data_IF_825905512709
#
_entry.id   IF_825905512709
#
_cell.length_a   1.000
_cell.length_b   1.000
_cell.length_c   1.000
_cell.angle_alpha   90.00
_cell.angle_beta   90.00
_cell.angle_gamma   90.00
#
_symmetry.space_group_name_H-M   'P 1'
#
loop_
_entity.id
_entity.type
_entity.pdbx_description
1 polymer ?
#
# COMPACT_ATOMS: atom_id res chain seq x y z
N UNK A 1 -4.64 21.85 7.58
CA UNK A 1 -5.17 21.44 6.16
C UNK A 1 -5.73 22.48 5.44
N UNK A 2 -5.24 23.04 4.58
CA UNK A 2 -6.35 24.02 3.72
C UNK A 2 -7.76 23.62 3.01
N UNK A 3 -8.76 24.85 2.66
CA UNK A 3 -9.77 24.59 2.46
C UNK A 3 -9.76 23.50 1.42
N UNK A 4 -9.18 23.43 0.16
CA UNK A 4 -9.68 22.70 -1.13
C UNK A 4 -9.07 21.31 -0.47
N UNK A 5 -8.03 21.26 0.04
CA UNK A 5 -7.94 19.70 0.18
C UNK A 5 -8.66 18.80 1.82
N UNK A 6 -9.61 20.02 2.60
CA UNK A 6 -10.30 19.29 3.39
C UNK A 6 -11.64 19.37 2.60
N UNK A 7 -11.83 19.94 1.65
CA UNK A 7 -12.94 19.45 0.08
C UNK A 7 -12.58 18.14 -0.09
N UNK A 8 -11.79 18.02 -1.06
CA UNK A 8 -11.60 16.56 -1.13
C UNK A 8 -11.67 15.27 -0.14
N UNK A 9 -11.43 15.67 1.08
CA UNK A 9 -12.05 14.30 1.90
C UNK A 9 -13.40 14.42 2.31
N UNK A 10 -14.13 15.37 2.36
CA UNK A 10 -15.74 15.60 2.25
C UNK A 10 -16.16 15.12 1.10
N UNK A 11 -15.95 15.29 -0.31
CA UNK A 11 -16.35 14.84 -1.54
C UNK A 11 -15.96 13.41 -1.97
N UNK A 12 -15.38 13.25 -0.95
CA UNK A 12 -15.22 11.21 -0.95
C UNK A 12 -16.37 10.08 -0.36
N UNK A 13 -17.12 11.41 0.07
CA UNK A 13 -18.82 10.92 0.85
C UNK A 13 -19.66 11.76 -0.29
N UNK A 14 -19.29 11.70 -1.27
CA UNK A 14 -20.47 12.61 -2.37
C UNK A 14 -21.16 11.56 -2.89
N UNK A 15 -22.56 12.05 -3.06
CA UNK A 15 -23.48 10.75 -4.28
C UNK A 15 -22.75 10.38 -5.78
N UNK A 16 -21.99 11.46 -6.05
CA UNK A 16 -21.45 11.46 -7.38
C UNK A 16 -20.13 10.97 -7.73
N UNK A 17 -20.34 9.90 -8.55
CA UNK A 17 -18.54 9.11 -8.72
C UNK A 17 -18.08 9.92 -9.07
N UNK A 18 -17.91 10.96 -9.98
CA UNK A 18 -16.46 11.58 -10.94
C UNK A 18 -16.07 12.70 -9.36
N UNK A 19 -17.32 13.33 -8.87
CA UNK A 19 -16.63 14.13 -7.65
C UNK A 19 -15.90 13.20 -6.96
N UNK A 20 -16.11 12.19 -6.41
CA UNK A 20 -15.25 10.84 -5.15
C UNK A 20 -14.19 10.94 -6.07
N UNK A 21 -13.73 10.33 -7.26
CA UNK A 21 -12.97 10.21 -8.20
C UNK A 21 -12.09 11.08 -8.24
N UNK A 22 -12.60 12.34 -8.47
CA UNK A 22 -11.62 13.44 -8.42
C UNK A 22 -11.07 14.15 -7.31
N UNK A 23 -11.60 13.47 -6.08
CA UNK A 23 -11.16 13.64 -4.95
C UNK A 23 -10.11 12.87 -4.31
N UNK A 24 -10.57 11.70 -4.66
CA UNK A 24 -9.20 10.51 -4.37
C UNK A 24 -8.26 10.79 -5.15
N UNK A 25 -8.14 11.08 -6.43
CA UNK A 25 -6.97 11.51 -7.14
C UNK A 25 -6.52 12.96 -6.94
N UNK A 26 -6.80 13.54 -5.96
CA UNK A 26 -6.18 15.23 -5.73
C UNK A 26 -5.25 14.35 -4.42
N UNK A 27 -6.27 13.42 -3.41
CA UNK A 27 -5.60 13.06 -2.51
C UNK A 27 -4.47 12.17 -2.67
N UNK A 28 -4.54 11.66 -3.43
CA UNK A 28 -3.00 10.56 -3.90
C UNK A 28 -2.07 11.60 -4.49
N UNK A 29 -2.89 12.44 -5.03
CA UNK A 29 -1.41 13.22 -6.11
C UNK A 29 -0.70 13.83 -4.56
N UNK A 30 -1.78 14.34 -3.44
CA UNK A 30 -0.98 15.57 -2.43
C UNK A 30 -0.12 14.32 -2.08
N UNK A 31 -0.16 12.85 -1.54
CA UNK A 31 0.55 12.19 -0.50
C UNK A 31 1.85 11.38 -1.56
N UNK A 32 1.70 12.12 -2.34
CA UNK A 32 3.08 11.74 -3.16
C UNK A 32 4.10 12.52 -2.33
N UNK A 33 3.90 13.76 -2.08
CA UNK A 33 5.05 14.79 -1.33
C UNK A 33 5.12 14.90 0.20
N UNK A 34 5.14 15.01 0.77
CA UNK A 34 4.95 15.63 2.10
C UNK A 34 4.31 16.50 2.14
N UNK A 35 3.19 16.38 3.36
CA UNK A 35 2.31 17.03 3.70
C UNK A 35 2.48 17.33 4.91
N UNK A 36 1.66 18.89 5.39
CA UNK A 36 1.25 18.94 6.69
C UNK A 36 0.29 18.62 7.35
N UNK A 37 -1.00 18.28 6.96
CA UNK A 37 -2.32 17.89 7.44
C UNK A 37 -2.51 16.36 7.99
N UNK A 38 -1.29 15.62 7.39
CA UNK A 38 -1.31 14.30 7.78
C UNK A 38 -2.11 13.62 9.20
N UNK A 39 -1.64 14.58 10.01
CA UNK A 39 -2.58 14.01 11.48
C UNK A 39 -3.99 14.54 11.76
N UNK A 40 -4.59 15.06 10.51
CA UNK A 40 -5.46 16.16 11.10
C UNK A 40 -6.89 15.13 10.15
N UNK A 41 -6.41 13.96 9.35
CA UNK A 41 -7.01 13.17 8.67
C UNK A 41 -6.24 11.28 9.39
N UNK A 42 -5.61 11.46 10.27
CA UNK A 42 -5.14 9.81 10.58
C UNK A 42 -6.11 8.88 11.30
N UNK A 43 -6.44 9.89 12.12
CA UNK A 43 -7.76 8.86 12.63
C UNK A 43 -8.55 8.32 12.19
N UNK A 44 -9.23 9.46 11.95
CA UNK A 44 -10.44 9.04 10.80
C UNK A 44 -10.00 7.75 9.70
N UNK A 45 -8.76 7.82 9.06
CA UNK A 45 -8.49 6.86 8.09
C UNK A 45 -8.13 5.60 8.87
N UNK A 46 -7.09 5.37 10.37
CA UNK A 46 -7.43 4.42 11.10
C UNK A 46 -8.62 3.88 11.43
N UNK A 47 -9.82 4.58 11.68
CA UNK A 47 -11.11 4.00 11.73
C UNK A 47 -11.80 3.45 10.45
N UNK A 48 -11.09 4.27 9.29
CA UNK A 48 -11.86 3.61 8.01
C UNK A 48 -11.25 2.27 7.96
N UNK A 49 -9.85 1.58 8.17
CA UNK A 49 -9.49 0.55 7.77
C UNK A 49 -10.05 -0.91 8.31
N UNK A 50 -11.39 -0.43 9.20
CA UNK A 50 -12.08 -1.60 9.69
C UNK A 50 -13.88 -1.05 8.99
N UNK A 51 -13.89 0.07 8.16
CA UNK A 51 -15.41 0.14 7.88
C UNK A 51 -15.83 -0.69 7.43
N UNK A 52 -17.30 -1.05 7.26
CA UNK A 52 -18.45 -1.85 7.06
C UNK A 52 -18.78 -1.48 5.14
N UNK A 53 -18.16 -0.15 5.10
CA UNK A 53 -17.80 0.37 3.34
C UNK A 53 -16.65 -0.36 3.49
N UNK A 54 -16.42 -1.22 1.84
CA UNK A 54 -15.19 -1.84 1.21
C UNK A 54 -14.37 -0.44 0.57
N UNK A 55 -14.82 0.41 0.14
CA UNK A 55 -14.28 1.66 -0.36
C UNK A 55 -13.82 2.62 0.84
N UNK A 56 -14.49 2.63 1.73
CA UNK A 56 -13.48 3.50 2.97
C UNK A 56 -12.63 2.73 3.29
N UNK A 57 -12.36 1.47 3.86
CA UNK A 57 -11.43 0.55 3.47
C UNK A 57 -10.62 0.63 3.25
N UNK A 58 -10.69 0.76 1.84
CA UNK A 58 -9.46 0.41 0.06
C UNK A 58 -8.92 1.59 0.15
N UNK A 59 -9.83 3.10 0.39
CA UNK A 59 -9.08 4.66 0.18
C UNK A 59 -8.04 4.63 1.66
N UNK A 60 -8.76 4.26 2.61
CA UNK A 60 -7.57 4.47 3.86
C UNK A 60 -6.54 3.72 4.08
N UNK A 61 -6.46 2.92 3.57
CA UNK A 61 -5.32 1.82 3.54
C UNK A 61 -4.07 2.35 2.01
N UNK A 62 -4.83 3.02 1.20
CA UNK A 62 -3.96 3.61 0.14
C UNK A 62 -3.33 4.93 0.88
N UNK A 63 -4.16 5.91 1.44
CA UNK A 63 -4.03 7.31 1.72
C UNK A 63 -3.10 6.73 3.19
N UNK A 64 -2.97 5.98 4.10
CA UNK A 64 -2.59 5.82 5.33
C UNK A 64 -1.04 5.36 4.62
N UNK A 65 -0.95 4.46 3.46
CA UNK A 65 0.76 4.37 3.11
C UNK A 65 1.09 5.73 2.32
N UNK A 66 0.37 6.41 1.49
CA UNK A 66 0.69 7.51 0.82
C UNK A 66 1.52 8.00 2.27
N UNK A 67 0.49 8.49 3.41
CA UNK A 67 0.78 9.28 4.49
C UNK A 67 2.31 9.26 4.96
N UNK A 68 1.97 8.03 5.41
CA UNK A 68 3.87 7.26 6.12
C UNK A 68 5.16 8.31 6.02
N UNK A 69 5.01 8.68 4.85
CA UNK A 69 6.11 9.99 4.48
C UNK A 69 6.03 11.14 5.25
N UNK A 70 5.05 11.47 5.56
CA UNK A 70 4.09 12.82 6.58
C UNK A 70 4.49 12.45 7.94
N UNK A 71 4.97 11.48 8.24
CA UNK A 71 4.85 10.99 9.91
C UNK A 71 5.58 10.83 10.50
N UNK A 72 6.44 12.01 11.19
CA UNK A 72 7.50 11.55 11.82
C UNK A 72 7.37 11.55 13.31
N UNK A 73 6.53 11.18 14.20
CA UNK A 73 6.02 10.76 14.86
C UNK A 73 5.71 8.85 14.77
N UNK A 74 5.96 8.58 13.68
CA UNK A 74 6.48 7.00 13.24
C UNK A 74 4.60 6.20 13.92
N UNK A 75 3.87 6.98 13.90
CA UNK A 75 2.29 6.38 13.78
C UNK A 75 1.96 4.96 13.38
N UNK A 76 2.26 5.10 11.67
CA UNK A 76 2.51 4.46 11.09
C UNK A 76 2.62 2.62 11.55
N UNK A 77 3.81 2.60 12.50
CA UNK A 77 4.48 1.56 13.26
C UNK A 77 3.58 0.95 13.64
N UNK A 78 3.30 1.51 14.75
CA UNK A 78 1.94 1.59 15.40
C UNK A 78 0.57 0.77 14.56
N UNK A 79 0.60 1.43 13.52
CA UNK A 79 -0.96 1.26 13.37
C UNK A 79 -0.13 0.27 11.95
N UNK A 80 0.58 -0.50 11.54
CA UNK A 80 0.70 -1.33 10.86
C UNK A 80 -0.26 -2.21 10.55
N UNK A 81 -0.17 -2.87 11.57
CA UNK A 81 -0.55 -4.42 11.35
C UNK A 81 -2.51 -4.22 11.28
N UNK A 82 -2.91 -3.10 11.33
CA UNK A 82 -4.21 -2.73 11.45
C UNK A 82 -4.19 -2.50 9.70
N UNK A 83 -3.47 -1.33 8.82
CA UNK A 83 -3.06 -1.78 7.41
C UNK A 83 -2.80 -2.42 6.70
N UNK A 84 -1.72 -3.35 6.96
CA UNK A 84 -1.74 -4.59 6.39
C UNK A 84 -2.19 -6.01 6.49
N UNK A 85 -3.66 -5.70 7.17
CA UNK A 85 -4.83 -6.57 7.57
C UNK A 85 -5.66 -6.27 6.28
N UNK A 86 -5.80 -4.71 5.59
CA UNK A 86 -6.94 -4.72 4.88
C UNK A 86 -5.75 -4.96 3.70
N UNK A 87 -4.77 -5.66 3.69
CA UNK A 87 -4.25 -6.14 2.14
C UNK A 87 -4.65 -7.73 2.44
N UNK A 88 -5.50 -7.93 3.18
CA UNK A 88 -6.64 -9.64 3.21
C UNK A 88 -7.84 -9.30 3.40
N UNK A 89 -8.33 -8.16 2.90
CA UNK A 89 -9.57 -8.11 3.04
C UNK A 89 -10.52 -8.72 2.02
N UNK A 90 -11.78 -9.65 2.24
CA UNK A 90 -12.99 -10.49 2.13
C UNK A 90 -13.09 -10.05 0.88
N UNK A 91 -12.58 -8.68 0.34
CA UNK A 91 -13.03 -7.84 -0.96
C UNK A 91 -11.61 -7.97 -1.41
N UNK A 92 -11.50 -8.54 -2.81
CA UNK A 92 -10.64 -8.78 -2.69
C UNK A 92 -9.86 -7.59 -3.93
N UNK A 93 -10.99 -7.04 -4.06
CA UNK A 93 -10.91 -5.61 -5.42
C UNK A 93 -10.02 -4.64 -3.75
N UNK A 94 -10.27 -4.51 -2.59
CA UNK A 94 -9.96 -3.73 -1.70
C UNK A 94 -9.08 -4.40 -1.30
N UNK A 95 -8.35 -5.62 -1.01
CA UNK A 95 -7.46 -6.49 -0.30
C UNK A 95 -5.92 -5.69 -1.32
N UNK A 96 -6.58 -6.00 -3.16
CA UNK A 96 -5.73 -5.78 -3.75
C UNK A 96 -5.08 -4.38 -3.80
N UNK A 97 -5.96 -3.08 -3.67
CA UNK A 97 -5.70 -1.98 -4.24
C UNK A 97 -4.97 -1.83 -2.63
N UNK A 98 -5.11 -2.00 -1.35
CA UNK A 98 -3.41 -1.67 -0.41
C UNK A 98 -2.79 -2.33 -0.27
N UNK A 99 -2.99 -3.68 -0.90
CA UNK A 99 -1.31 -4.30 -1.27
C UNK A 99 -0.53 -3.72 -1.98
N UNK A 100 -1.27 -2.82 -3.03
CA UNK A 100 -0.38 -2.30 -4.28
C UNK A 100 -0.14 -0.94 -3.84
N UNK A 101 -0.60 -0.75 -2.54
CA UNK A 101 -0.12 0.66 -2.21
C UNK A 101 0.95 0.42 -0.91
N UNK A 102 0.94 -0.59 -0.43
CA UNK A 102 1.55 -0.76 0.91
C UNK A 102 3.08 -0.27 0.77
N UNK A 103 3.68 -0.68 0.07
CA UNK A 103 5.18 -0.46 -0.48
C UNK A 103 5.48 1.77 -0.22
N UNK A 104 4.83 2.26 -0.17
CA UNK A 104 4.93 3.34 0.08
C UNK A 104 5.29 3.56 1.57
N UNK A 105 4.98 2.55 2.54
CA UNK A 105 4.98 2.76 3.67
C UNK A 105 6.71 2.99 4.06
N UNK A 106 7.42 2.00 3.36
CA UNK A 106 8.47 1.59 3.70
C UNK A 106 9.40 2.95 2.87
N UNK A 107 9.07 4.03 2.45
CA UNK A 107 9.38 5.26 2.02
C UNK A 107 9.81 6.53 3.50
N UNK A 108 9.01 5.95 4.41
CA UNK A 108 8.81 6.62 5.47
C UNK A 108 10.07 6.97 6.88
N UNK A 109 11.40 5.60 6.17
CA UNK A 109 12.04 5.80 6.78
C UNK A 109 12.63 3.93 7.09
N UNK A 110 13.98 3.83 7.53
CA UNK A 110 14.77 2.50 7.39
C UNK A 110 13.64 1.61 8.44
N UNK A 111 13.35 1.74 9.71
CA UNK A 111 12.44 0.91 10.62
C UNK A 111 11.09 0.35 9.71
N UNK A 112 10.04 1.83 8.49
CA UNK A 112 9.57 1.11 8.13
C UNK A 112 9.58 0.34 6.75
N UNK A 113 10.21 0.26 6.30
CA UNK A 113 11.26 -0.08 5.17
C UNK A 113 11.62 -1.61 5.62
N UNK A 114 12.25 -1.93 6.55
CA UNK A 114 11.96 -3.14 7.21
C UNK A 114 11.09 -4.07 7.61
N UNK A 115 10.23 -3.14 7.99
CA UNK A 115 8.91 -3.77 8.46
C UNK A 115 7.73 -4.15 7.27
N UNK A 116 8.10 -3.14 6.44
CA UNK A 116 7.27 -3.69 4.88
C UNK A 116 7.72 -4.82 3.88
N UNK A 117 9.67 -4.67 4.16
CA UNK A 117 10.19 -6.11 3.74
C UNK A 117 9.54 -7.39 3.97
N UNK A 118 9.71 -7.16 5.84
CA UNK A 118 9.54 -8.44 6.08
C UNK A 118 8.17 -9.26 5.64
N UNK A 119 7.13 -8.06 5.74
CA UNK A 119 5.70 -9.07 5.75
C UNK A 119 5.55 -9.33 4.55
N UNK A 120 6.46 -8.44 3.58
CA UNK A 120 6.36 -8.82 2.53
C UNK A 120 6.83 -10.58 1.47
N UNK A 121 7.92 -10.65 2.22
CA UNK A 121 9.35 -11.64 2.58
C UNK A 121 8.17 -13.22 2.79
N UNK A 122 7.33 -12.78 3.91
CA UNK A 122 7.01 -13.59 4.90
C UNK A 122 5.49 -14.58 4.46
N UNK A 123 4.69 -13.58 4.04
CA UNK A 123 3.66 -13.78 2.94
C UNK A 123 3.96 -14.30 1.81
N UNK A 124 4.32 -13.78 0.65
CA UNK A 124 5.36 -14.71 0.00
C UNK A 124 5.62 -16.04 -0.21
N UNK A 125 6.30 -16.15 0.82
CA UNK A 125 6.97 -17.36 1.09
C UNK A 125 5.84 -18.49 1.66
N UNK A 126 4.96 -17.82 2.50
CA UNK A 126 3.85 -18.71 3.46
C UNK A 126 2.57 -18.62 3.10
N UNK A 127 2.22 -17.61 1.82
CA UNK A 127 1.13 -16.99 1.64
C UNK A 127 0.34 -18.42 0.34
N UNK A 128 1.11 -18.93 -0.13
CA UNK A 128 0.74 -20.01 -1.35
C UNK A 128 -0.63 -20.70 -1.10
N UNK A 129 -1.22 -20.84 -0.17
CA UNK A 129 -2.65 -21.74 -0.07
C UNK A 129 -3.56 -20.33 -0.22
N UNK A 130 -3.59 -18.77 -0.03
CA UNK A 130 -4.38 -18.16 -0.39
C UNK A 130 -5.14 -18.13 -1.58
N UNK A 131 -6.45 -17.51 -2.13
CA UNK A 131 -7.20 -17.29 -3.15
C UNK A 131 -6.08 -16.60 -4.15
N UNK A 132 -6.09 -16.74 -5.39
CA UNK A 132 -5.15 -15.54 -5.90
C UNK A 132 -3.79 -15.72 -5.23
N UNK A 133 -2.96 -16.27 -4.80
CA UNK A 133 -1.48 -16.49 -4.35
C UNK A 133 -1.00 -15.47 -5.46
N UNK A 134 -1.26 -16.23 -6.88
CA UNK A 134 -0.08 -15.98 -7.85
C UNK A 134 -0.21 -14.49 -8.50
N UNK A 135 -1.23 -13.71 -8.30
CA UNK A 135 -1.76 -12.52 -8.60
C UNK A 135 -0.87 -11.71 -7.27
N UNK A 136 -1.27 -12.08 -6.14
CA UNK A 136 -0.74 -11.59 -4.83
C UNK A 136 0.55 -11.60 -4.44
N UNK A 137 1.18 -12.47 -5.16
CA UNK A 137 3.01 -13.20 -4.94
C UNK A 137 3.51 -11.82 -6.55
N UNK A 138 2.64 -11.22 -7.01
CA UNK A 138 3.01 -10.59 -8.37
C UNK A 138 2.93 -8.98 -8.16
N UNK A 139 1.52 -8.80 -7.24
CA UNK A 139 1.52 -7.47 -6.27
C UNK A 139 2.70 -7.22 -5.71
N UNK A 140 3.04 -8.16 -5.25
CA UNK A 140 4.19 -8.36 -4.04
C UNK A 140 5.62 -7.90 -4.50
N UNK A 141 6.18 -8.37 -5.81
CA UNK A 141 7.01 -7.97 -6.42
C UNK A 141 7.21 -6.95 -6.59
N UNK A 142 5.69 -6.63 -7.58
CA UNK A 142 5.69 -5.13 -7.87
C UNK A 142 6.31 -3.97 -7.28
N UNK A 143 5.82 -4.13 -5.54
CA UNK A 143 5.79 -3.21 -4.58
C UNK A 143 7.25 -3.04 -4.10
N UNK A 144 8.23 -4.26 -4.31
CA UNK A 144 9.56 -4.10 -4.01
C UNK A 144 10.36 -3.29 -5.01
N UNK A 145 9.68 -3.94 -6.35
CA UNK A 145 9.97 -3.26 -7.66
C UNK A 145 10.14 -1.36 -7.56
N UNK A 146 8.64 -0.88 -7.06
CA UNK A 146 8.65 0.13 -6.69
C UNK A 146 9.71 1.52 -5.47
N UNK A 147 9.98 -0.09 -4.86
CA UNK A 147 10.47 0.71 -3.90
C UNK A 147 11.95 0.98 -3.80
N UNK A 148 12.34 -0.19 -5.06
CA UNK A 148 13.95 0.12 -5.64
C UNK A 148 13.91 1.72 -7.03
N UNK A 149 13.08 1.20 -7.34
CA UNK A 149 12.76 2.67 -8.31
C UNK A 149 12.99 4.09 -7.22
N UNK A 150 12.69 3.82 -6.66
CA UNK A 150 12.39 5.04 -5.37
C UNK A 150 14.49 5.10 -4.69
N UNK A 151 14.22 3.98 -3.86
CA UNK A 151 15.67 4.21 -3.26
C UNK A 151 16.81 3.80 -3.72
N UNK A 152 16.85 3.05 -5.07
CA UNK A 152 17.80 2.38 -5.76
C UNK A 152 18.88 1.67 -5.01
N UNK A 153 18.18 0.87 -3.87
CA UNK A 153 19.46 -0.29 -3.24
C UNK A 153 19.26 -1.50 -3.70
N UNK A 154 20.43 -2.04 -3.83
CA UNK A 154 20.67 -3.19 -4.64
C UNK A 154 19.89 -4.12 -4.26
N UNK A 155 20.17 -4.51 -3.01
CA UNK A 155 19.43 -5.45 -1.15
C UNK A 155 18.21 -5.63 -2.05
N UNK A 156 16.81 -4.72 -2.11
CA UNK A 156 15.62 -4.58 -2.69
C UNK A 156 15.54 -5.82 -3.91
N UNK A 157 16.47 -5.18 -5.08
CA UNK A 157 16.67 -5.72 -5.90
C UNK A 157 16.81 -7.35 -6.08
N UNK A 158 17.95 -7.45 -5.43
CA UNK A 158 18.33 -9.14 -5.18
C UNK A 158 17.15 -10.11 -4.43
N UNK A 159 16.83 -9.52 -3.40
CA UNK A 159 15.55 -10.17 -2.26
C UNK A 159 14.36 -10.15 -3.49
N UNK A 160 14.15 -9.42 -4.05
CA UNK A 160 13.03 -9.93 -5.16
C UNK A 160 13.58 -10.77 -6.09
N UNK A 161 14.69 -11.03 -6.61
CA UNK A 161 15.48 -12.05 -7.48
C UNK A 161 14.98 -13.52 -6.92
N UNK A 162 15.74 -13.53 -5.77
CA UNK A 162 15.69 -14.46 -4.52
C UNK A 162 14.18 -15.24 -4.36
N UNK A 163 12.98 -14.50 -4.51
CA UNK A 163 12.19 -14.57 -3.40
C UNK A 163 11.68 -15.35 -5.32
N UNK A 164 11.82 -14.78 -6.23
CA UNK A 164 11.17 -15.01 -7.73
C UNK A 164 11.74 -16.54 -8.02
N UNK A 165 12.70 -16.78 -8.15
CA UNK A 165 13.72 -18.15 -8.00
C UNK A 165 12.62 -19.28 -7.22
N UNK A 166 12.26 -19.36 -6.11
CA UNK A 166 11.62 -19.97 -5.48
C UNK A 166 10.17 -20.61 -5.85
N UNK A 167 9.52 -19.87 -6.65
CA UNK A 167 8.33 -19.73 -7.34
C UNK A 167 8.86 -20.90 -8.68
N UNK A 168 8.00 -22.34 -8.07
CA UNK A 168 8.17 -23.43 -8.73
C UNK A 168 7.35 -23.61 -10.08
N UNK A 169 6.05 -22.85 -10.18
CA UNK A 169 5.44 -23.00 -11.30
C UNK A 169 6.69 -21.91 -12.69
N UNK A 170 6.84 -22.31 -13.00
CA UNK A 170 7.86 -21.95 -14.45
C UNK A 170 7.23 -20.67 -15.35
N UNK A 171 5.64 -20.75 -15.00
CA UNK A 171 4.92 -19.72 -15.46
C UNK A 171 5.27 -18.46 -14.87
N UNK A 172 4.66 -18.62 -13.56
CA UNK A 172 4.79 -17.69 -12.72
C UNK A 172 5.99 -17.21 -12.50
N UNK A 173 7.09 -18.11 -12.28
CA UNK A 173 8.45 -16.94 -12.35
C UNK A 173 8.56 -16.20 -13.49
N UNK A 174 8.37 -16.53 -14.43
CA UNK A 174 8.41 -16.12 -15.90
C UNK A 174 7.45 -14.61 -15.72
N UNK A 175 6.10 -14.71 -15.23
CA UNK A 175 5.80 -13.49 -14.94
C UNK A 175 6.23 -12.87 -13.63
N UNK A 176 6.86 -12.95 -13.39
CA UNK A 176 6.94 -12.18 -11.82
C UNK A 176 8.26 -11.34 -12.31
N UNK A 177 9.31 -12.06 -13.25
CA UNK A 177 10.37 -11.33 -14.21
C UNK A 177 10.17 -10.77 -15.28
N UNK A 178 8.82 -9.98 -15.62
CA UNK A 178 8.39 -9.15 -16.13
C UNK A 178 8.23 -7.88 -15.84
N UNK A 179 8.23 -7.72 -14.05
CA UNK A 179 8.49 -6.50 -13.30
C UNK A 179 9.78 -5.87 -13.24
N UNK A 180 10.89 -6.77 -13.51
CA UNK A 180 11.91 -6.32 -13.60
C UNK A 180 12.76 -6.26 -15.03
N UNK A 181 12.25 -6.48 -15.96
CA UNK A 181 12.44 -5.76 -17.40
C UNK A 181 12.10 -4.62 -18.02
#
# INVERSE_FOLDING_TARGET
MDSVTKSYFENLEAKDKDIQIEAYNNIIAATKEEVDWAYEVWDQLKGWLTDTDNHRRSRAAQFLAGLAKSDPEKRIVGDFSALWEVTRDPKFVTARHSLQSIWKVGLAGKEQKEMVINHIVDRFQNGADEKHYTLIRFDMIQGLKNLYDVLKEEEIKQLAMDLIETEEDIKYRKKYMTVWK
#
